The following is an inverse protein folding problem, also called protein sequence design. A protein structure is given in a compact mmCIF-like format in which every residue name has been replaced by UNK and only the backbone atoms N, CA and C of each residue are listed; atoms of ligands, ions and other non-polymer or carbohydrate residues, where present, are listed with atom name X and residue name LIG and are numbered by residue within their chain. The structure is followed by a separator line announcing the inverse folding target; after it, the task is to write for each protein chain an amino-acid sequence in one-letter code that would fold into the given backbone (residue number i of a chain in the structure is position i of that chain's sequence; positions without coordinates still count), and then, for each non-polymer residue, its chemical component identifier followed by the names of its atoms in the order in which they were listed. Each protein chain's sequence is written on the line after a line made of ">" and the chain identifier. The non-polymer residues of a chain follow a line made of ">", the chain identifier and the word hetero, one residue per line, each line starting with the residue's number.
data_IF_087558059720
#
_entry.id   IF_087558059720
#
_cell.length_a   1.000
_cell.length_b   1.000
_cell.length_c   1.000
_cell.angle_alpha   90.00
_cell.angle_beta   90.00
_cell.angle_gamma   90.00
#
_symmetry.space_group_name_H-M   'P 1'
#
loop_
_entity.id
_entity.type
_entity.pdbx_description
1 polymer ?
#
# COMPACT_ATOMS: atom_id res chain seq x y z
N UNK A 1 22.62 6.66 -15.45
CA UNK A 1 22.89 7.91 -14.54
C UNK A 1 21.70 7.25 -13.26
N UNK A 2 22.03 8.04 -12.26
CA UNK A 2 21.45 7.73 -11.37
C UNK A 2 20.33 8.02 -11.04
N UNK A 3 18.69 7.35 -10.60
CA UNK A 3 17.79 8.01 -10.83
C UNK A 3 17.32 8.89 -10.28
N UNK A 4 16.36 9.68 -10.36
CA UNK A 4 16.18 10.86 -9.56
C UNK A 4 15.16 10.99 -8.57
N UNK A 5 14.91 11.91 -7.84
CA UNK A 5 13.72 11.69 -6.41
C UNK A 5 12.76 12.23 -7.11
N UNK A 6 11.37 11.50 -6.91
CA UNK A 6 10.16 11.92 -7.87
C UNK A 6 9.94 13.05 -6.94
N UNK A 7 10.50 13.36 -5.86
CA UNK A 7 9.72 15.01 -4.76
C UNK A 7 10.69 15.57 -4.72
N UNK A 8 11.95 15.75 -4.67
CA UNK A 8 13.06 16.43 -4.57
C UNK A 8 13.84 16.92 -5.76
N UNK A 9 13.60 16.21 -6.74
CA UNK A 9 14.37 15.81 -8.20
C UNK A 9 15.76 15.75 -8.29
N UNK A 10 16.62 15.84 -6.88
CA UNK A 10 17.69 15.47 -6.85
C UNK A 10 18.15 13.94 -6.74
N UNK A 11 19.75 13.64 -7.76
CA UNK A 11 19.65 12.61 -7.52
C UNK A 11 19.66 11.38 -6.68
N UNK A 12 18.74 10.16 -6.50
CA UNK A 12 19.32 8.90 -5.54
C UNK A 12 20.59 8.54 -5.43
N UNK A 13 21.05 7.90 -3.99
CA UNK A 13 22.05 7.39 -3.78
C UNK A 13 21.51 5.98 -3.48
N UNK A 14 22.28 5.19 -4.28
CA UNK A 14 22.77 3.80 -3.95
C UNK A 14 23.25 3.29 -2.39
N UNK A 15 22.14 2.50 -1.55
CA UNK A 15 22.77 1.80 -0.52
C UNK A 15 22.18 0.54 -0.53
N UNK A 16 23.03 -0.85 0.34
CA UNK A 16 22.78 -2.06 0.41
C UNK A 16 21.47 -2.16 -0.36
N UNK A 17 21.72 -1.92 -1.57
CA UNK A 17 20.43 -2.83 -2.97
C UNK A 17 19.52 -1.78 -2.91
N UNK A 18 19.17 -0.81 -2.20
CA UNK A 18 18.21 0.21 -2.34
C UNK A 18 18.39 1.72 -3.02
N UNK A 19 17.79 2.83 -3.42
CA UNK A 19 18.30 3.98 -3.88
C UNK A 19 17.20 5.12 -3.00
N UNK A 20 18.15 5.95 -2.16
CA UNK A 20 17.92 6.79 -1.04
C UNK A 20 17.98 7.91 -1.62
N UNK A 21 16.80 8.91 -1.23
CA UNK A 21 16.67 10.39 -1.34
C UNK A 21 17.35 10.48 -0.14
N UNK A 22 18.48 11.41 0.14
CA UNK A 22 18.83 11.92 1.11
C UNK A 22 18.74 13.49 1.86
N UNK A 23 17.73 13.91 1.07
CA UNK A 23 16.83 15.17 1.19
C UNK A 23 15.33 15.00 1.82
N UNK A 24 14.77 13.91 1.64
CA UNK A 24 13.42 14.06 2.10
C UNK A 24 12.99 12.41 2.49
N UNK A 25 14.34 11.77 2.64
CA UNK A 25 14.36 10.63 3.22
C UNK A 25 13.23 9.45 2.42
N UNK A 26 12.93 10.11 1.13
CA UNK A 26 12.26 8.91 0.80
C UNK A 26 13.08 7.30 0.33
N UNK A 27 13.01 6.30 -0.41
CA UNK A 27 13.56 5.44 -0.97
C UNK A 27 12.92 4.75 -2.02
N UNK A 28 13.19 4.29 -3.08
CA UNK A 28 13.36 3.74 -4.28
C UNK A 28 13.58 2.41 -3.99
N UNK A 29 12.60 1.31 -4.15
CA UNK A 29 13.30 -0.16 -4.76
C UNK A 29 12.48 -0.56 -6.23
N UNK A 30 13.77 -1.24 -6.73
CA UNK A 30 13.28 -1.94 -8.13
C UNK A 30 12.79 -3.30 -7.67
N UNK A 31 11.99 -3.50 -8.42
CA UNK A 31 10.77 -4.70 -8.41
C UNK A 31 11.65 -5.97 -7.55
N UNK A 32 11.08 -6.47 -6.81
CA UNK A 32 10.89 -7.33 -5.99
C UNK A 32 12.20 -7.08 -4.67
N UNK A 33 12.53 -5.83 -4.50
CA UNK A 33 13.56 -5.44 -3.87
C UNK A 33 12.63 -5.15 -2.43
N UNK A 34 11.53 -4.60 -2.47
CA UNK A 34 10.73 -4.30 -1.24
C UNK A 34 10.22 -5.44 -0.47
N UNK A 35 10.28 -6.55 -1.37
CA UNK A 35 9.43 -7.20 -0.51
C UNK A 35 10.84 -8.22 0.14
N UNK A 36 11.88 -8.76 -0.39
CA UNK A 36 13.20 -9.33 0.36
C UNK A 36 13.59 -7.95 1.28
N UNK A 37 13.40 -6.87 1.41
CA UNK A 37 14.04 -6.17 2.25
C UNK A 37 12.73 -6.31 3.63
N UNK A 38 11.90 -6.48 3.60
CA UNK A 38 10.81 -6.81 4.38
C UNK A 38 11.41 -8.63 4.68
N UNK A 39 11.57 -9.58 4.38
CA UNK A 39 11.79 -10.80 4.98
C UNK A 39 13.09 -10.45 5.54
N UNK A 40 13.84 -10.05 4.86
CA UNK A 40 15.67 -9.34 5.25
C UNK A 40 15.35 -8.79 7.07
N UNK A 41 14.59 -7.87 7.80
CA UNK A 41 14.45 -6.90 8.27
C UNK A 41 14.26 -7.93 9.71
N UNK A 42 15.16 -7.17 10.47
CA UNK A 42 14.79 -8.17 11.78
C UNK A 42 13.59 -7.10 12.57
N UNK A 43 12.43 -8.23 13.53
CA UNK A 43 11.44 -7.20 13.74
C UNK A 43 12.04 -6.02 14.93
N UNK A 44 11.17 -4.66 13.83
CA UNK A 44 11.17 -3.48 14.60
C UNK A 44 10.17 -3.11 15.79
N UNK A 45 10.84 -2.42 16.72
CA UNK A 45 9.58 -1.95 17.42
C UNK A 45 9.90 -0.22 17.68
N UNK A 46 8.97 -0.07 18.09
CA UNK A 46 8.41 1.72 17.65
C UNK A 46 8.63 2.52 15.93
N UNK A 47 7.32 2.79 15.95
CA UNK A 47 7.35 3.95 14.63
C UNK A 47 7.42 4.96 15.11
N UNK A 48 8.01 6.09 14.52
CA UNK A 48 7.84 7.39 14.40
C UNK A 48 6.24 7.81 13.99
N UNK A 49 5.91 8.67 14.69
CA UNK A 49 4.35 9.49 14.59
C UNK A 49 4.28 10.21 12.83
N UNK A 50 3.55 9.52 12.64
CA UNK A 50 2.95 10.11 11.02
C UNK A 50 2.98 11.66 10.85
N UNK A 51 4.36 11.87 9.98
CA UNK A 51 4.18 13.20 9.37
C UNK A 51 2.64 13.38 8.55
N UNK A 52 2.04 14.76 8.33
CA UNK A 52 1.00 14.96 7.92
C UNK A 52 1.06 14.46 6.13
N UNK A 53 0.21 13.72 5.72
CA UNK A 53 0.48 13.25 4.21
C UNK A 53 0.44 14.68 3.52
N UNK A 54 0.98 15.02 2.47
CA UNK A 54 1.35 16.05 1.64
C UNK A 54 -0.31 16.25 0.81
N UNK A 55 -0.89 17.14 0.07
CA UNK A 55 -1.67 17.12 -0.84
C UNK A 55 -1.24 15.75 -1.91
N UNK A 56 -2.43 15.22 -2.09
CA UNK A 56 -2.30 14.26 -3.17
C UNK A 56 -1.73 14.67 -4.36
N UNK A 57 -0.63 14.14 -4.53
CA UNK A 57 0.50 14.09 -5.54
C UNK A 57 0.84 13.16 -6.16
N UNK A 58 0.51 12.53 -7.67
CA UNK A 58 1.21 11.12 -8.40
C UNK A 58 2.68 11.49 -8.81
N UNK A 59 3.79 10.62 -8.02
CA UNK A 59 4.91 10.78 -8.26
C UNK A 59 5.11 10.19 -9.37
N UNK A 60 6.09 10.39 -10.40
CA UNK A 60 6.93 10.17 -12.01
C UNK A 60 7.54 9.28 -11.39
N UNK A 61 7.58 7.95 -12.24
CA UNK A 61 8.64 7.12 -11.79
C UNK A 61 9.83 7.13 -11.72
N UNK A 62 10.76 7.08 -11.21
CA UNK A 62 12.45 7.33 -11.36
C UNK A 62 13.35 6.56 -12.19
N UNK A 63 12.71 5.36 -13.12
CA UNK A 63 13.23 5.17 -14.24
C UNK A 63 12.73 5.11 -15.23
N UNK A 64 11.41 5.21 -15.78
CA UNK A 64 10.72 5.37 -17.28
C UNK A 64 9.88 6.89 -17.01
N UNK A 65 9.76 7.15 -15.57
CA UNK A 65 8.87 8.88 -15.74
C UNK A 65 6.97 8.81 -15.70
N UNK A 66 6.43 7.57 -16.08
CA UNK A 66 5.39 7.27 -16.39
C UNK A 66 4.71 7.39 -14.60
N UNK A 67 3.38 8.12 -14.38
CA UNK A 67 3.23 8.34 -13.30
C UNK A 67 2.73 6.92 -12.92
N UNK A 68 3.36 7.11 -11.30
CA UNK A 68 3.19 5.73 -10.76
C UNK A 68 2.02 5.53 -9.85
N UNK A 69 1.40 4.74 -9.89
CA UNK A 69 -0.33 4.56 -9.34
C UNK A 69 -0.10 4.14 -7.75
N UNK A 70 -0.81 5.51 -7.16
CA UNK A 70 -1.21 4.98 -5.31
C UNK A 70 -1.77 3.59 -5.13
N UNK A 71 -1.57 2.88 -4.28
CA UNK A 71 -1.79 1.57 -3.93
C UNK A 71 -1.04 1.58 -2.26
N UNK A 72 -2.41 1.43 -1.64
CA UNK A 72 -2.19 1.29 0.10
C UNK A 72 -1.47 -0.05 0.16
N UNK A 73 -0.96 0.05 0.60
CA UNK A 73 0.40 -1.39 1.47
C UNK A 73 -0.94 -2.10 2.71
N UNK A 74 -1.28 -3.28 2.33
CA UNK A 74 -1.99 -4.01 3.25
C UNK A 74 -3.27 -3.42 4.15
N UNK A 75 -4.51 -3.34 3.03
CA UNK A 75 -5.59 -1.83 3.73
C UNK A 75 -5.57 -1.26 5.41
N UNK A 76 -5.52 -2.12 5.83
CA UNK A 76 -4.85 -1.40 7.35
C UNK A 76 -3.96 -0.93 7.90
N UNK A 77 -2.60 -0.72 7.52
CA UNK A 77 -1.30 -0.55 8.00
C UNK A 77 -1.17 1.12 7.81
N UNK A 78 -2.15 1.81 7.29
CA UNK A 78 -2.14 2.82 7.05
C UNK A 78 -0.92 3.34 6.08
N UNK A 79 -0.23 2.59 4.97
CA UNK A 79 0.86 3.05 4.36
C UNK A 79 0.56 3.18 2.94
N UNK A 80 0.92 4.11 2.22
CA UNK A 80 0.57 4.24 0.55
C UNK A 80 1.94 4.40 -0.12
N UNK A 81 1.93 3.17 -1.05
CA UNK A 81 2.95 2.96 -2.16
C UNK A 81 2.57 3.90 -3.16
N UNK A 82 3.65 4.36 -3.99
CA UNK A 82 3.67 5.13 -5.23
C UNK A 82 4.37 3.50 -6.09
N UNK A 83 3.51 3.25 -6.82
CA UNK A 83 3.88 1.59 -7.64
C UNK A 83 4.15 1.75 -8.86
N UNK A 84 5.05 1.83 -9.94
CA UNK A 84 5.53 1.63 -11.17
C UNK A 84 5.02 -0.17 -11.66
N UNK A 85 4.21 -0.18 -12.47
CA UNK A 85 3.85 -1.43 -13.06
C UNK A 85 5.07 -1.83 -13.32
N UNK A 86 6.27 -1.36 -14.02
CA UNK A 86 7.67 -2.30 -15.18
C UNK A 86 8.53 -2.17 -14.17
N UNK A 87 8.83 -1.17 -13.44
CA UNK A 87 9.60 -1.27 -12.57
C UNK A 87 9.70 -1.61 -10.90
N UNK A 88 9.07 -0.72 -10.39
CA UNK A 88 9.08 -1.04 -8.14
C UNK A 88 8.73 0.59 -8.10
N UNK A 89 8.46 0.62 -6.54
CA UNK A 89 7.95 1.24 -5.88
C UNK A 89 8.75 2.13 -5.07
N UNK A 90 7.93 3.60 -4.68
CA UNK A 90 8.42 4.34 -4.14
C UNK A 90 7.86 4.33 -2.96
N UNK A 91 8.74 4.31 -1.61
CA UNK A 91 8.25 4.81 -0.37
C UNK A 91 8.51 6.23 0.11
N UNK A 92 7.51 7.27 0.70
CA UNK A 92 8.07 8.08 1.78
C UNK A 92 8.90 7.86 3.12
N UNK A 93 8.94 9.22 3.43
CA UNK A 93 9.99 8.92 4.64
C UNK A 93 9.51 8.31 5.88
N UNK A 94 9.68 7.34 6.38
CA UNK A 94 8.91 7.09 7.44
C UNK A 94 7.94 5.64 7.19
N UNK A 95 7.65 5.43 5.60
CA UNK A 95 6.79 4.79 5.46
C UNK A 95 7.06 3.11 5.39
N UNK A 96 8.58 2.84 5.47
CA UNK A 96 9.01 1.65 5.53
C UNK A 96 9.36 1.42 7.08
N UNK A 97 9.28 2.18 7.77
CA UNK A 97 9.11 1.61 9.05
C UNK A 97 8.02 1.32 9.42
N UNK A 98 6.74 1.82 8.71
CA UNK A 98 5.40 1.63 8.99
C UNK A 98 5.50 0.08 8.54
N UNK A 99 5.76 -0.16 7.59
CA UNK A 99 5.52 -1.68 6.83
C UNK A 99 6.12 -2.64 8.27
N UNK A 100 7.58 -2.13 8.59
CA UNK A 100 8.39 -3.12 9.12
C UNK A 100 7.44 -3.51 10.41
N UNK A 101 6.91 -2.40 11.31
CA UNK A 101 5.74 -2.72 12.52
C UNK A 101 4.83 -3.23 12.20
N UNK A 102 4.55 -3.09 11.16
CA UNK A 102 3.09 -3.49 11.10
C UNK A 102 3.00 -5.37 10.55
N UNK A 103 4.46 -5.50 9.59
CA UNK A 103 4.89 -6.95 10.12
C UNK A 103 5.09 -7.40 11.06
N UNK A 104 5.77 -6.96 11.42
CA UNK A 104 6.59 -7.43 12.75
C UNK A 104 5.23 -7.41 14.16
N UNK A 105 4.37 -6.51 14.06
CA UNK A 105 3.17 -7.02 15.17
C UNK A 105 2.12 -7.85 14.41
N UNK A 106 1.10 -7.90 15.42
CA UNK A 106 -0.54 -8.09 14.76
C UNK A 106 -1.04 -7.82 14.01
N UNK A 107 -0.08 -6.81 12.76
CA UNK A 107 -1.21 -6.69 11.40
C UNK A 107 -1.96 -7.60 11.13
N UNK A 108 -1.20 -8.84 10.46
CA UNK A 108 -1.37 -9.52 10.11
C UNK A 108 -2.96 -10.29 10.33
N UNK A 109 -3.06 -10.87 11.63
CA UNK A 109 -3.84 -11.24 11.88
C UNK A 109 -5.15 -10.11 11.94
N UNK A 110 -4.69 -9.12 12.46
CA UNK A 110 -6.10 -8.11 12.35
C UNK A 110 -6.59 -7.98 11.15
N UNK A 111 -5.68 -7.41 10.39
CA UNK A 111 -6.11 -7.79 8.90
C UNK A 111 -7.27 -9.23 8.22
N UNK A 112 -6.61 -10.46 9.08
CA UNK A 112 -7.34 -11.51 8.48
C UNK A 112 -8.93 -11.80 9.37
N UNK A 113 -8.67 -11.22 10.48
CA UNK A 113 -9.61 -10.82 11.07
C UNK A 113 -10.90 -9.88 10.40
N UNK A 114 -10.57 -8.57 10.12
CA UNK A 114 -10.99 -7.65 9.17
C UNK A 114 -11.67 -8.53 8.17
N UNK A 115 -10.77 -8.82 7.22
CA UNK A 115 -11.56 -9.66 5.63
C UNK A 115 -12.55 -10.67 5.93
N UNK A 116 -12.20 -11.47 7.29
CA UNK A 116 -13.33 -12.92 7.44
C UNK A 116 -14.74 -11.89 7.82
N UNK A 117 -14.71 -10.57 8.73
CA UNK A 117 -16.02 -10.28 8.99
C UNK A 117 -16.42 -9.21 7.67
N UNK A 118 -15.80 -9.10 6.43
CA UNK A 118 -15.83 -8.28 5.81
C UNK A 118 -16.69 -9.00 4.88
N UNK A 119 -16.54 -10.58 4.61
CA UNK A 119 -17.09 -11.44 3.97
C UNK A 119 -18.35 -11.64 4.39
N UNK A 120 -18.52 -12.28 5.80
CA UNK A 120 -19.38 -12.34 6.38
C UNK A 120 -20.05 -11.59 6.04
N UNK A 121 -20.41 -10.00 6.46
CA UNK A 121 -21.35 -9.03 6.03
C UNK A 121 -21.61 -9.21 4.62
N UNK A 122 -20.98 -9.35 3.71
CA UNK A 122 -21.00 -8.99 2.14
C UNK A 122 -21.79 -10.67 2.11
N UNK A 123 -22.08 -11.80 2.11
CA UNK A 123 -22.72 -13.26 2.31
C UNK A 123 -24.08 -13.04 2.88
N UNK A 124 -24.20 -11.97 4.12
CA UNK A 124 -25.74 -11.72 4.70
C UNK A 124 -26.47 -10.38 3.74
N UNK A 125 -25.67 -9.54 3.07
CA UNK A 125 -26.17 -8.76 2.23
C UNK A 125 -26.58 -9.32 0.79
N UNK A 126 -25.93 -10.39 0.17
CA UNK A 126 -26.32 -10.79 -0.87
C UNK A 126 -27.42 -12.02 -0.45
N UNK A 127 -27.40 -12.60 0.97
CA UNK A 127 -28.47 -12.66 1.19
C UNK A 127 -30.29 -12.44 0.50
N UNK A 128 -30.11 -11.06 1.76
CA UNK A 128 -30.55 -10.24 2.08
C UNK A 128 -31.79 -9.69 0.24
N UNK A 129 -30.46 -9.49 -0.18
CA UNK A 129 -30.63 -8.79 -1.31
C UNK A 129 -31.55 -9.85 -2.47
N UNK A 130 -31.03 -10.61 -1.92
CA UNK A 130 -31.41 -12.03 -3.11
C UNK A 130 -32.80 -12.46 -3.14
N UNK A 131 -33.06 -12.44 -1.55
CA UNK A 131 -34.63 -12.41 -1.05
C UNK A 131 -35.99 -11.54 -1.53
N UNK A 132 -35.02 -10.02 -1.25
CA UNK A 132 -35.96 -9.01 -1.30
C UNK A 132 -36.24 -9.22 -3.22
N UNK A 133 -35.08 -9.61 -3.93
CA UNK A 133 -35.36 -9.79 -5.35
C UNK A 133 -36.57 -10.79 -5.56
N UNK A 134 -36.72 -11.54 -5.10
CA UNK A 134 -37.26 -13.16 -5.11
C UNK A 134 -39.10 -12.60 -4.76
N UNK A 135 -38.94 -11.77 -3.74
CA UNK A 135 -40.89 -10.84 -3.33
C UNK A 135 -40.74 -10.32 -4.54
N UNK A 136 -40.36 -9.23 -4.86
CA UNK A 136 -39.99 -8.18 -6.20
C UNK A 136 -40.92 -8.91 -6.86
N UNK A 137 -40.09 -10.35 -7.67
CA UNK A 137 -40.14 -10.95 -8.67
C UNK A 137 -41.81 -11.63 -8.04
N UNK A 138 -41.51 -12.53 -7.14
CA UNK A 138 -43.60 -12.99 -7.05
C UNK A 138 -44.32 -11.85 -7.43
N UNK A 139 -44.48 -10.94 -6.58
CA UNK A 139 -45.11 -9.96 -7.02
C UNK A 139 -45.76 -9.47 -8.12
N UNK A 140 -44.78 -9.08 -9.06
CA UNK A 140 -44.66 -8.93 -10.30
C UNK A 140 -45.60 -10.10 -11.57
N UNK A 141 -45.09 -11.41 -10.88
CA UNK A 141 -45.68 -12.56 -11.70
C UNK A 141 -47.71 -12.59 -11.36
N UNK A 142 -47.70 -12.13 -10.21
CA UNK A 142 -49.68 -12.20 -9.90
C UNK A 142 -50.31 -11.25 -10.31
N UNK A 143 -50.32 -10.42 -11.50
CA UNK A 143 -50.63 -9.28 -11.66
C UNK A 143 -50.91 -10.13 -13.87
#
# INVERSE_FOLDING_TARGET
>A
MPPSCPRCRLPLRAEAGVDLCDQCGGVWFDRGELEAAIEAAPPQGAVPAARPEPAVRYLPCPRCTTLMNRKAYERISGVTLDHCNAHGVWLDAGELDRILAFEAGDGRERLAIKLTDEARLDRERQRDASQRWARIRAGLESY
#
